data_IF_255115004437
#
_entry.id   IF_255115004437
#
_cell.length_a   1.000
_cell.length_b   1.000
_cell.length_c   1.000
_cell.angle_alpha   90.00
_cell.angle_beta   90.00
_cell.angle_gamma   90.00
#
_symmetry.space_group_name_H-M   'P 1'
#
loop_
_entity.id
_entity.type
_entity.pdbx_description
1 polymer ?
#
# COMPACT_ATOMS: atom_id res chain seq x y z
N UNK A 1 72.77 61.47 22.04
CA UNK A 1 73.60 60.48 20.88
C UNK A 1 73.30 59.00 21.96
N UNK A 2 73.16 58.14 21.02
CA UNK A 2 73.50 57.09 21.32
C UNK A 2 73.70 56.01 22.40
N UNK A 3 72.78 54.67 22.71
CA UNK A 3 72.65 53.43 22.29
C UNK A 3 73.59 52.84 24.03
N UNK A 4 73.03 51.85 24.29
CA UNK A 4 71.75 50.64 23.89
C UNK A 4 71.60 49.72 25.12
N UNK A 5 70.67 48.67 25.26
CA UNK A 5 69.76 48.34 26.10
C UNK A 5 70.27 46.99 27.11
N UNK A 6 69.31 47.06 27.63
CA UNK A 6 69.73 45.30 28.65
C UNK A 6 68.68 44.94 28.21
N UNK A 7 69.05 43.18 27.91
CA UNK A 7 67.97 42.04 27.71
C UNK A 7 66.80 41.54 28.33
N UNK A 8 65.65 41.34 27.87
CA UNK A 8 64.76 40.44 28.34
C UNK A 8 64.33 39.51 27.69
N UNK A 9 64.78 38.02 27.92
CA UNK A 9 64.45 36.72 27.29
C UNK A 9 62.97 36.93 26.77
N UNK A 10 62.55 36.78 25.91
CA UNK A 10 60.96 35.89 25.61
C UNK A 10 61.13 34.78 25.35
N UNK A 11 60.32 34.03 26.51
CA UNK A 11 60.35 32.27 26.22
C UNK A 11 58.91 32.60 25.42
N UNK A 12 59.23 31.89 24.25
CA UNK A 12 58.05 31.51 22.97
C UNK A 12 57.92 30.29 23.01
N UNK A 13 56.43 30.17 23.71
CA UNK A 13 55.42 28.96 23.92
C UNK A 13 54.90 28.68 22.67
N UNK A 14 54.91 27.90 21.74
CA UNK A 14 54.63 27.26 20.47
C UNK A 14 53.27 26.74 21.17
N UNK A 15 51.89 27.22 21.11
CA UNK A 15 50.74 26.29 20.84
C UNK A 15 50.60 25.84 19.90
N UNK A 16 50.64 24.63 19.66
CA UNK A 16 50.44 23.93 18.41
C UNK A 16 48.99 23.89 18.20
N UNK A 17 47.85 24.87 17.64
CA UNK A 17 46.45 23.87 17.63
C UNK A 17 46.09 23.64 16.41
N UNK A 18 46.32 21.95 16.20
CA UNK A 18 45.79 21.04 15.53
C UNK A 18 44.20 21.01 14.87
N UNK A 19 44.02 22.02 14.04
CA UNK A 19 42.87 22.31 13.55
C UNK A 19 42.24 20.67 12.46
N UNK A 20 41.48 20.08 13.20
CA UNK A 20 40.91 18.97 12.43
C UNK A 20 39.96 19.47 11.60
N UNK A 21 40.46 19.56 10.39
CA UNK A 21 39.44 20.13 9.03
C UNK A 21 39.22 18.51 8.93
N UNK A 22 38.19 18.54 9.47
CA UNK A 22 36.99 17.07 9.05
C UNK A 22 36.46 17.73 8.20
N UNK A 23 36.66 16.98 6.73
CA UNK A 23 35.51 16.98 5.25
C UNK A 23 34.49 16.43 5.79
N UNK A 24 33.77 17.40 6.04
CA UNK A 24 31.91 17.09 5.94
C UNK A 24 31.69 16.95 4.91
N UNK A 25 31.93 16.04 3.71
CA UNK A 25 31.20 15.81 2.80
C UNK A 25 30.00 15.92 3.26
N UNK A 26 29.09 17.17 2.88
CA UNK A 26 27.77 17.04 2.60
C UNK A 26 27.59 16.52 1.47
N UNK A 27 27.24 14.91 2.01
CA UNK A 27 25.98 14.24 0.62
C UNK A 27 24.88 15.24 0.29
N UNK A 28 25.41 15.70 -0.48
CA UNK A 28 23.82 16.69 -1.32
C UNK A 28 22.73 15.17 -1.12
N UNK A 29 22.10 15.69 0.10
CA UNK A 29 20.63 14.77 -0.54
C UNK A 29 20.07 15.05 -2.25
N UNK A 30 19.73 14.25 -3.02
CA UNK A 30 19.51 14.14 -4.12
C UNK A 30 18.29 15.46 -3.98
N UNK A 31 18.06 16.49 -4.67
CA UNK A 31 15.88 17.20 -4.50
C UNK A 31 15.71 15.98 -5.28
N UNK A 32 14.68 15.29 -4.30
CA UNK A 32 13.57 14.79 -4.59
C UNK A 32 12.88 15.33 -5.50
N UNK A 33 12.73 14.97 -6.64
CA UNK A 33 11.02 15.65 -7.63
C UNK A 33 10.03 15.03 -7.07
N UNK A 34 9.30 15.52 -6.29
CA UNK A 34 7.98 15.16 -5.57
C UNK A 34 7.22 14.64 -6.75
N UNK A 35 7.14 14.68 -7.93
CA UNK A 35 6.59 14.89 -9.20
C UNK A 35 7.36 14.09 -10.27
N UNK A 36 8.54 13.28 -9.67
CA UNK A 36 8.89 12.03 -10.52
C UNK A 36 8.61 11.14 -10.79
N UNK A 37 9.06 10.05 -11.84
CA UNK A 37 8.78 8.62 -11.51
C UNK A 37 9.38 8.58 -10.20
N UNK A 38 7.91 7.77 -9.35
CA UNK A 38 8.24 7.03 -7.88
C UNK A 38 8.26 5.52 -8.44
N UNK A 39 9.82 4.57 -8.16
CA UNK A 39 9.76 3.78 -7.75
C UNK A 39 9.77 2.69 -6.42
N UNK A 40 8.66 2.26 -6.08
CA UNK A 40 9.36 1.39 -4.65
C UNK A 40 10.14 0.46 -4.50
N UNK A 41 11.64 0.88 -4.11
CA UNK A 41 12.34 0.48 -4.23
C UNK A 41 12.18 -0.69 -2.66
N UNK A 42 12.81 -2.08 -2.50
CA UNK A 42 12.61 -2.53 -1.40
C UNK A 42 13.86 -2.41 -1.21
N UNK A 43 13.54 -2.05 0.65
CA UNK A 43 15.07 -1.59 1.24
C UNK A 43 16.20 -2.48 1.13
N UNK A 44 17.13 -2.27 1.04
CA UNK A 44 18.70 -3.20 1.58
C UNK A 44 18.73 -3.63 2.75
N UNK A 45 17.86 -3.07 3.31
CA UNK A 45 18.18 -2.77 5.50
C UNK A 45 17.19 -2.28 6.15
N UNK A 46 16.30 -2.74 6.72
CA UNK A 46 15.19 -1.98 7.45
C UNK A 46 13.79 -2.81 6.57
N UNK A 47 12.95 -2.15 7.03
CA UNK A 47 11.31 -2.32 6.37
C UNK A 47 11.01 -0.80 6.44
N UNK A 48 9.50 -0.69 5.74
CA UNK A 48 9.30 0.29 5.67
C UNK A 48 8.23 0.13 6.59
N UNK A 49 7.97 1.52 7.46
CA UNK A 49 6.68 1.46 8.36
C UNK A 49 5.53 2.11 7.79
N UNK A 50 4.34 1.54 8.32
CA UNK A 50 3.01 1.90 7.51
C UNK A 50 2.41 1.89 9.14
N UNK A 51 1.21 2.62 8.74
CA UNK A 51 -0.46 2.64 9.42
C UNK A 51 -1.64 2.47 8.63
N UNK A 52 -2.55 2.15 9.46
CA UNK A 52 -3.74 2.19 9.16
C UNK A 52 -4.22 2.81 10.20
N UNK A 53 -4.39 4.07 9.54
CA UNK A 53 -5.48 5.62 11.19
C UNK A 53 -6.40 5.56 11.60
N UNK A 54 -7.43 4.86 10.37
CA UNK A 54 -8.69 5.08 10.46
C UNK A 54 -9.52 4.21 11.33
N UNK A 55 -10.00 4.45 12.55
CA UNK A 55 -10.72 3.59 13.40
C UNK A 55 -12.49 3.71 13.10
N UNK A 56 -12.86 4.66 12.36
CA UNK A 56 -13.99 5.31 12.18
C UNK A 56 -14.82 3.79 11.47
N UNK A 57 -16.20 4.04 11.97
CA UNK A 57 -17.19 2.79 11.12
C UNK A 57 -16.71 2.56 9.59
N UNK A 58 -16.45 3.34 8.58
CA UNK A 58 -16.18 3.20 7.27
C UNK A 58 -14.69 2.94 7.24
N UNK A 59 -13.73 3.43 7.71
CA UNK A 59 -12.16 2.92 7.57
C UNK A 59 -11.91 4.17 6.80
N UNK A 60 -12.78 4.93 5.90
CA UNK A 60 -11.85 5.92 4.83
C UNK A 60 -11.96 6.56 5.07
N UNK A 61 -11.85 7.77 6.23
CA UNK A 61 -11.22 9.03 6.08
C UNK A 61 -9.81 8.92 6.63
N UNK A 62 -9.17 9.99 5.72
CA UNK A 62 -7.88 10.04 6.28
C UNK A 62 -7.59 11.66 6.20
N UNK A 63 -7.14 12.30 7.37
CA UNK A 63 -6.64 13.38 7.58
C UNK A 63 -5.29 13.81 7.96
N UNK A 64 -4.86 14.68 7.37
CA UNK A 64 -3.15 15.50 7.32
C UNK A 64 -2.89 15.32 9.27
N UNK A 65 -3.64 15.98 9.78
CA UNK A 65 -3.97 16.18 11.21
C UNK A 65 -3.53 14.58 12.53
N UNK A 66 -4.80 13.40 11.91
CA UNK A 66 -4.34 12.22 12.44
C UNK A 66 -3.22 11.30 12.26
N UNK A 67 -2.48 11.83 10.52
CA UNK A 67 -1.12 10.98 10.31
C UNK A 67 -0.03 12.32 11.02
N UNK A 68 -0.28 13.34 11.17
CA UNK A 68 0.93 14.34 11.70
C UNK A 68 1.01 13.64 13.32
N UNK A 69 -0.04 13.54 14.11
CA UNK A 69 -0.55 13.13 15.43
C UNK A 69 -0.10 11.85 15.81
N UNK A 70 -0.43 10.51 14.88
CA UNK A 70 0.71 9.06 14.91
C UNK A 70 1.55 9.70 14.81
N UNK A 71 2.47 9.95 13.96
CA UNK A 71 3.75 9.93 13.62
C UNK A 71 4.73 10.72 14.79
N UNK A 72 4.00 12.04 15.41
CA UNK A 72 4.34 12.62 16.30
C UNK A 72 4.28 11.07 17.66
N UNK A 73 3.29 10.89 17.66
CA UNK A 73 3.06 9.45 18.94
C UNK A 73 4.58 8.48 18.80
N UNK A 74 4.61 8.22 17.93
CA UNK A 74 5.49 6.73 17.69
C UNK A 74 7.10 7.25 17.39
N UNK A 75 7.28 8.86 16.52
CA UNK A 75 8.71 9.23 16.73
C UNK A 75 8.85 8.87 15.27
N UNK A 76 8.07 8.31 14.21
CA UNK A 76 8.68 8.20 12.80
C UNK A 76 7.51 8.52 11.68
N UNK A 77 8.29 8.88 10.97
CA UNK A 77 7.52 8.44 9.38
C UNK A 77 7.05 7.38 9.30
N UNK A 78 5.65 7.34 8.49
CA UNK A 78 4.61 6.38 7.58
C UNK A 78 5.23 6.00 6.18
N UNK A 79 5.99 5.12 5.91
CA UNK A 79 6.33 5.31 4.45
C UNK A 79 4.80 4.97 3.52
N UNK A 80 4.03 4.08 4.43
CA UNK A 80 3.06 3.46 3.79
C UNK A 80 1.67 3.88 4.17
N UNK A 81 0.83 4.53 3.91
CA UNK A 81 -0.22 5.00 4.71
C UNK A 81 -1.59 3.95 3.89
N UNK A 82 -2.43 3.49 4.45
CA UNK A 82 -3.62 2.22 4.47
C UNK A 82 -5.07 3.64 4.32
N UNK A 83 -5.75 2.92 3.78
CA UNK A 83 -7.32 3.67 3.72
C UNK A 83 -8.30 2.67 2.80
N UNK A 84 -9.50 2.46 2.92
CA UNK A 84 -10.19 1.60 2.51
C UNK A 84 -11.21 2.78 1.20
N UNK A 85 -11.53 1.45 0.08
CA UNK A 85 -12.20 1.98 -0.68
C UNK A 85 -13.45 0.97 -1.12
N UNK A 86 -14.76 1.62 -0.62
CA UNK A 86 -15.77 0.45 -0.83
C UNK A 86 -16.49 0.85 -1.98
N UNK A 87 -17.02 -0.46 -2.78
CA UNK A 87 -17.83 -0.02 -3.88
C UNK A 87 -18.86 0.73 -4.09
N UNK A 88 -19.75 0.41 -2.44
CA UNK A 88 -20.83 0.95 -1.96
C UNK A 88 -21.19 2.96 -2.50
N UNK A 89 -19.85 3.34 -2.26
CA UNK A 89 -19.77 4.75 -2.36
C UNK A 89 -19.33 5.08 -3.77
N UNK A 90 -19.36 3.80 -4.82
CA UNK A 90 -19.12 4.37 -5.93
C UNK A 90 -18.61 5.59 -6.60
N UNK A 91 -17.07 5.52 -6.20
CA UNK A 91 -15.84 7.11 -6.61
C UNK A 91 -14.46 6.11 -6.30
N UNK A 92 -13.94 6.98 -6.82
CA UNK A 92 -12.25 6.55 -6.49
C UNK A 92 -12.11 7.19 -5.29
N UNK A 93 -10.75 7.47 -4.04
CA UNK A 93 -11.01 8.00 -3.07
C UNK A 93 -9.74 9.25 -2.95
N UNK A 94 -9.96 9.90 -4.23
CA UNK A 94 -8.60 11.09 -4.84
C UNK A 94 -8.44 11.80 -3.73
N UNK A 95 -9.26 12.06 -2.91
CA UNK A 95 -8.77 13.46 -1.79
C UNK A 95 -7.90 12.63 -0.75
N UNK A 96 -8.89 11.64 -0.19
CA UNK A 96 -7.58 10.52 0.52
C UNK A 96 -5.67 10.27 0.13
N UNK A 97 -5.79 10.42 -1.18
CA UNK A 97 -4.73 9.30 -1.48
C UNK A 97 -4.09 10.82 -2.21
N UNK A 98 -4.55 11.66 -1.94
CA UNK A 98 -3.78 13.44 -2.31
C UNK A 98 -3.27 13.41 -1.34
N UNK A 99 -3.99 13.70 0.20
CA UNK A 99 -3.32 13.59 1.57
C UNK A 99 -2.22 12.96 1.76
N UNK A 100 -2.56 11.99 1.31
CA UNK A 100 -1.18 10.34 1.98
C UNK A 100 -0.14 10.90 0.98
N UNK A 101 -0.37 11.46 -0.49
CA UNK A 101 1.05 11.18 -1.54
C UNK A 101 1.92 12.98 -1.16
N UNK A 102 0.59 14.13 -0.80
CA UNK A 102 1.48 15.48 -0.39
C UNK A 102 1.79 15.62 1.23
N UNK A 103 1.37 14.12 1.65
CA UNK A 103 2.36 13.85 2.90
C UNK A 103 3.34 13.12 2.95
N UNK A 104 4.06 12.58 1.72
CA UNK A 104 5.52 12.03 1.09
C UNK A 104 5.25 10.49 1.86
N UNK A 105 4.00 10.11 1.59
CA UNK A 105 3.85 8.52 2.28
C UNK A 105 2.86 7.90 0.90
N UNK A 106 3.25 6.67 0.46
CA UNK A 106 3.13 6.12 -0.54
C UNK A 106 1.43 5.66 -0.34
N UNK A 107 0.09 5.73 -0.96
CA UNK A 107 -0.82 5.13 -0.90
C UNK A 107 -1.34 3.36 -0.73
N UNK A 108 -1.88 2.39 -0.23
CA UNK A 108 -2.50 1.50 0.10
C UNK A 108 -3.75 1.28 0.35
N UNK A 109 -4.37 0.74 -0.75
CA UNK A 109 -5.36 1.33 -0.95
C UNK A 109 -6.69 -0.30 -0.96
N UNK A 110 -7.58 -0.72 0.53
CA UNK A 110 -7.85 -1.89 0.17
C UNK A 110 -9.49 -1.46 -0.41
N UNK A 111 -9.40 -1.94 -1.64
CA UNK A 111 -10.16 -1.67 -2.85
C UNK A 111 -11.32 -2.91 -2.77
N UNK A 112 -12.51 -2.78 -2.09
CA UNK A 112 -13.52 -3.76 -1.60
C UNK A 112 -14.97 -4.04 -2.33
N UNK A 113 -15.13 -4.99 -3.10
CA UNK A 113 -16.26 -5.16 -3.35
C UNK A 113 -17.58 -5.12 -2.43
N UNK A 114 -17.58 -4.07 -1.75
CA UNK A 114 -19.20 -4.35 -0.09
C UNK A 114 -19.56 -3.06 -0.81
N UNK A 115 -21.09 -3.65 -0.05
CA UNK A 115 -22.19 -2.68 0.14
C UNK A 115 -22.40 -1.93 1.23
N UNK A 116 -23.11 -1.32 1.56
CA UNK A 116 -23.45 -0.48 2.75
C UNK A 116 -24.60 -2.13 3.07
N UNK A 117 -25.04 -2.17 4.39
CA UNK A 117 -24.17 -1.56 5.31
C UNK A 117 -22.99 -2.15 5.75
N UNK A 118 -22.02 -2.79 5.10
CA UNK A 118 -20.92 -3.36 5.41
C UNK A 118 -20.54 -4.35 6.72
N UNK A 119 -21.93 -4.92 6.74
CA UNK A 119 -21.97 -6.24 7.31
C UNK A 119 -21.08 -7.10 7.42
N UNK A 120 -20.42 -7.57 8.21
CA UNK A 120 -19.18 -8.64 7.99
C UNK A 120 -20.25 -10.40 8.13
N UNK A 121 -19.64 -11.50 7.94
CA UNK A 121 -20.31 -12.39 8.06
C UNK A 121 -21.28 -12.82 7.33
N UNK A 122 -21.50 -12.16 5.93
CA UNK A 122 -22.65 -12.17 4.86
C UNK A 122 -22.03 -12.76 4.08
N UNK A 123 -22.92 -13.35 3.47
CA UNK A 123 -22.61 -14.07 1.76
C UNK A 123 -22.70 -12.69 0.96
N UNK A 124 -22.62 -12.85 -0.27
CA UNK A 124 -22.36 -12.43 -1.51
C UNK A 124 -23.46 -11.07 -1.77
N UNK A 125 -23.15 -9.72 -2.02
CA UNK A 125 -24.42 -9.08 -2.01
C UNK A 125 -23.75 -8.33 -3.35
N UNK A 126 -24.52 -7.25 -4.21
CA UNK A 126 -25.28 -6.82 -5.06
C UNK A 126 -23.36 -7.15 -6.03
N UNK A 127 -22.32 -6.74 -5.21
CA UNK A 127 -20.97 -6.72 -6.17
C UNK A 127 -20.03 -8.03 -6.26
N UNK A 128 -21.03 -9.12 -6.00
CA UNK A 128 -20.70 -10.49 -5.61
C UNK A 128 -19.63 -10.89 -6.96
N UNK A 129 -18.53 -11.30 -6.69
CA UNK A 129 -17.84 -12.04 -8.02
C UNK A 129 -18.12 -12.45 -9.05
N UNK A 130 -19.59 -13.40 -9.23
CA UNK A 130 -19.94 -13.95 -10.36
C UNK A 130 -20.74 -13.05 -10.97
N UNK A 131 -21.43 -11.77 -10.51
CA UNK A 131 -21.85 -10.47 -11.37
C UNK A 131 -20.52 -9.54 -11.54
N UNK A 132 -19.16 -9.45 -11.02
CA UNK A 132 -18.23 -8.96 -11.12
C UNK A 132 -17.82 -9.82 -13.22
N UNK A 133 -17.83 -10.76 -12.70
CA UNK A 133 -16.88 -11.75 -13.93
C UNK A 133 -18.35 -11.90 -14.81
N UNK A 134 -19.86 -11.59 -14.85
CA UNK A 134 -20.56 -11.15 -15.79
C UNK A 134 -20.43 -10.04 -16.47
N UNK A 135 -19.29 -9.00 -15.83
CA UNK A 135 -19.45 -7.74 -16.65
C UNK A 135 -20.35 -6.78 -15.95
N UNK A 136 -21.71 -6.79 -15.29
CA UNK A 136 -21.98 -5.71 -14.67
C UNK A 136 -21.45 -4.42 -13.85
N UNK A 137 -20.48 -4.77 -13.27
CA UNK A 137 -19.50 -3.65 -12.79
C UNK A 137 -18.70 -3.10 -13.54
N UNK A 138 -18.44 -3.29 -14.62
CA UNK A 138 -17.56 -2.84 -15.97
C UNK A 138 -17.61 -1.49 -16.03
N UNK A 139 -18.54 -0.50 -15.69
CA UNK A 139 -18.60 0.58 -16.20
C UNK A 139 -18.53 1.26 -15.01
N UNK A 140 -18.20 0.44 -13.55
CA UNK A 140 -17.94 1.27 -12.28
C UNK A 140 -16.60 1.01 -12.35
N UNK A 141 -15.68 -0.40 -12.69
CA UNK A 141 -14.30 -0.08 -12.70
C UNK A 141 -13.54 0.35 -13.73
N UNK A 142 -14.29 0.77 -14.73
CA UNK A 142 -13.65 1.38 -16.24
C UNK A 142 -13.40 2.66 -15.61
N UNK A 143 -14.43 3.12 -14.92
CA UNK A 143 -14.35 5.34 -14.13
C UNK A 143 -13.62 4.80 -13.10
N UNK A 144 -13.03 3.72 -12.11
CA UNK A 144 -12.55 3.53 -11.48
C UNK A 144 -10.93 3.58 -12.11
N UNK A 145 -11.00 3.11 -12.48
CA UNK A 145 -9.31 2.84 -13.46
C UNK A 145 -9.13 4.29 -14.03
N UNK A 146 -10.13 5.07 -15.04
CA UNK A 146 -9.79 6.10 -15.40
C UNK A 146 -9.33 7.05 -14.01
N UNK A 147 -10.11 7.42 -13.60
CA UNK A 147 -9.41 8.41 -12.24
C UNK A 147 -8.32 7.60 -11.61
N UNK A 148 -7.89 6.69 -11.38
CA UNK A 148 -6.25 6.01 -10.61
C UNK A 148 -5.55 6.27 -11.84
N UNK A 149 -6.00 6.51 -13.01
CA UNK A 149 -4.96 6.94 -14.13
C UNK A 149 -4.59 8.37 -13.92
N UNK A 150 -5.23 8.97 -14.02
CA UNK A 150 -5.47 10.56 -13.58
C UNK A 150 -5.07 11.05 -12.62
N UNK A 151 -5.13 10.11 -11.06
CA UNK A 151 -4.59 10.65 -10.35
C UNK A 151 -3.28 10.57 -10.30
N UNK A 152 -2.33 10.18 -11.20
CA UNK A 152 -1.06 10.10 -11.96
C UNK A 152 0.20 9.59 -11.37
N UNK A 153 0.37 9.43 -9.86
CA UNK A 153 1.17 8.89 -8.61
C UNK A 153 1.19 7.40 -8.40
N UNK A 154 1.86 7.33 -7.85
CA UNK A 154 1.91 5.45 -7.47
C UNK A 154 1.26 5.19 -6.94
N UNK A 155 0.57 3.51 -6.57
CA UNK A 155 -0.15 3.95 -5.18
C UNK A 155 0.01 1.83 -5.38
N UNK A 156 -0.33 1.39 -3.96
CA UNK A 156 -0.73 0.46 -3.86
C UNK A 156 -2.07 -0.50 -3.74
N UNK A 157 -2.73 -1.48 -4.38
CA UNK A 157 -3.95 -1.62 -4.26
C UNK A 157 -4.04 -3.38 -3.74
N UNK A 158 -5.14 -3.46 -2.79
CA UNK A 158 -5.46 -4.44 -2.25
C UNK A 158 -7.24 -4.81 -2.81
N UNK A 159 -7.27 -5.62 -4.08
CA UNK A 159 -8.65 -5.91 -3.81
C UNK A 159 -9.31 -7.41 -3.67
N UNK A 160 -10.21 -7.21 -2.79
CA UNK A 160 -11.03 -8.31 -1.80
C UNK A 160 -10.27 -9.02 -0.93
N UNK A 161 -9.53 -8.31 0.04
CA UNK A 161 -8.51 -8.50 1.20
C UNK A 161 -9.03 -9.82 1.79
N UNK A 162 -8.19 -10.64 2.26
CA UNK A 162 -8.87 -11.66 3.60
C UNK A 162 -9.75 -12.88 2.35
N UNK A 163 -9.94 -13.14 1.34
CA UNK A 163 -10.55 -13.81 0.40
C UNK A 163 -10.76 -14.99 1.18
N UNK A 164 -9.37 -16.04 1.73
CA UNK A 164 -9.52 -16.99 2.48
C UNK A 164 -9.99 -16.95 4.36
N UNK A 165 -11.10 -15.91 4.27
CA UNK A 165 -12.02 -16.23 5.36
C UNK A 165 -13.19 -16.31 5.14
N UNK A 166 -14.15 -16.09 6.25
CA UNK A 166 -15.48 -16.02 6.01
C UNK A 166 -16.23 -15.06 5.97
N UNK A 167 -16.17 -13.61 6.77
CA UNK A 167 -16.09 -12.23 7.13
C UNK A 167 -16.67 -12.04 5.91
N UNK A 168 -16.30 -11.06 4.51
CA UNK A 168 -16.15 -10.72 4.01
C UNK A 168 -17.22 -11.22 2.77
N UNK A 169 -17.93 -10.90 1.62
CA UNK A 169 -18.52 -11.09 0.86
C UNK A 169 -17.75 -11.82 -0.84
N UNK A 170 -16.79 -11.19 -0.79
CA UNK A 170 -15.62 -11.78 -1.85
C UNK A 170 -15.11 -13.42 -1.03
N UNK A 171 -15.16 -13.60 0.15
CA UNK A 171 -14.56 -14.86 1.00
C UNK A 171 -15.19 -15.51 -0.57
N UNK A 172 -13.57 -16.83 -0.63
CA UNK A 172 -14.23 -17.71 -1.69
C UNK A 172 -15.60 -18.51 -0.98
N UNK A 173 -15.27 -18.94 0.17
CA UNK A 173 -16.28 -19.89 1.24
C UNK A 173 -17.90 -19.59 0.32
N UNK A 174 -18.25 -18.18 0.45
CA UNK A 174 -19.38 -17.96 -0.44
C UNK A 174 -19.31 -18.47 -1.92
N UNK A 175 -18.24 -18.70 -2.87
CA UNK A 175 -18.27 -18.95 -4.04
C UNK A 175 -18.05 -20.62 -4.38
N UNK A 176 -18.83 -21.55 -3.54
CA UNK A 176 -18.82 -23.23 -3.82
C UNK A 176 -17.55 -23.52 -2.82
N UNK A 177 -16.79 -22.83 -2.09
CA UNK A 177 -15.59 -23.25 -1.59
C UNK A 177 -15.08 -24.72 -1.63
N UNK A 178 -14.98 -25.77 -0.99
CA UNK A 178 -14.50 -26.96 -1.56
C UNK A 178 -14.85 -27.65 -2.12
N UNK A 179 -16.08 -27.03 -3.25
CA UNK A 179 -16.53 -28.17 -4.48
C UNK A 179 -15.42 -28.52 -5.36
N UNK A 180 -14.90 -29.32 -5.50
CA UNK A 180 -14.53 -29.39 -6.98
C UNK A 180 -14.80 -29.44 -8.40
N UNK A 181 -14.14 -28.23 -9.15
CA UNK A 181 -14.58 -28.13 -10.31
C UNK A 181 -13.43 -28.90 -11.53
N UNK A 182 -13.93 -29.74 -12.32
CA UNK A 182 -12.59 -31.16 -12.88
C UNK A 182 -12.82 -30.45 -14.04
N UNK A 183 -13.31 -29.10 -14.79
CA UNK A 183 -12.46 -28.85 -15.69
C UNK A 183 -11.75 -27.94 -15.56
N UNK A 184 -11.21 -26.78 -14.52
CA UNK A 184 -9.97 -26.89 -14.30
C UNK A 184 -9.24 -27.02 -13.22
N UNK A 185 -9.83 -28.22 -12.51
CA UNK A 185 -8.50 -29.20 -11.99
C UNK A 185 -8.65 -28.10 -10.53
N UNK A 186 -9.51 -27.64 -10.00
CA UNK A 186 -9.31 -26.80 -9.17
C UNK A 186 -10.71 -26.66 -7.78
N UNK A 187 -10.61 -25.96 -7.13
CA UNK A 187 -11.61 -25.83 -5.67
C UNK A 187 -12.66 -24.27 -6.64
N UNK A 188 -13.54 -24.64 -6.58
CA UNK A 188 -14.56 -23.60 -7.17
C UNK A 188 -14.70 -22.14 -6.42
N UNK A 189 -14.01 -22.39 -4.94
CA UNK A 189 -14.29 -21.18 -4.16
C UNK A 189 -12.88 -20.15 -4.52
N UNK A 190 -11.90 -20.31 -4.63
CA UNK A 190 -10.75 -19.81 -4.98
C UNK A 190 -10.42 -19.51 -6.22
N UNK A 191 -11.07 -20.55 -7.00
CA UNK A 191 -10.76 -20.21 -8.73
C UNK A 191 -12.10 -18.92 -8.64
N UNK A 192 -13.08 -18.82 -8.12
CA UNK A 192 -13.62 -17.80 -8.52
C UNK A 192 -12.98 -16.41 -8.47
N UNK A 193 -12.29 -16.91 -7.00
CA UNK A 193 -11.68 -15.21 -6.47
C UNK A 193 -10.59 -14.93 -7.67
N UNK A 194 -9.54 -15.93 -8.27
CA UNK A 194 -8.44 -16.44 -8.77
C UNK A 194 -9.14 -15.30 -10.05
N UNK A 195 -10.01 -15.78 -10.80
CA UNK A 195 -10.71 -15.10 -11.98
C UNK A 195 -11.36 -13.84 -11.85
N UNK A 196 -12.02 -13.39 -11.22
CA UNK A 196 -12.12 -12.31 -10.72
C UNK A 196 -10.98 -11.14 -10.46
N UNK A 197 -10.09 -11.47 -9.56
CA UNK A 197 -8.72 -10.73 -9.06
C UNK A 197 -8.39 -10.56 -10.72
N UNK A 198 -7.78 -11.39 -11.78
CA UNK A 198 -7.33 -11.20 -13.13
C UNK A 198 -8.38 -10.15 -13.58
N UNK A 199 -9.88 -10.90 -14.12
CA UNK A 199 -10.40 -9.72 -14.72
C UNK A 199 -10.10 -8.46 -14.33
N UNK A 200 -10.38 -8.13 -12.95
CA UNK A 200 -10.39 -6.30 -12.45
C UNK A 200 -9.03 -5.96 -12.81
N UNK A 201 -7.98 -6.73 -12.64
CA UNK A 201 -6.43 -5.99 -13.08
C UNK A 201 -6.55 -6.15 -14.51
N UNK A 202 -6.78 -6.95 -15.17
CA UNK A 202 -6.55 -6.68 -16.63
C UNK A 202 -7.53 -6.03 -16.89
N UNK A 203 -8.70 -5.58 -16.75
CA UNK A 203 -9.58 -4.03 -17.19
C UNK A 203 -8.92 -3.31 -16.29
N UNK A 204 -8.16 -2.75 -15.32
CA UNK A 204 -7.64 -1.83 -15.05
C UNK A 204 -6.78 -1.33 -16.05
N UNK A 205 -5.72 -2.38 -16.22
CA UNK A 205 -4.61 -2.14 -17.04
C UNK A 205 -5.27 -1.84 -18.40
N UNK A 206 -6.18 -2.29 -19.00
CA UNK A 206 -6.62 -2.06 -19.96
C UNK A 206 -6.88 -0.28 -20.14
N UNK A 207 -7.13 0.29 -19.43
CA UNK A 207 -7.74 1.44 -19.26
C UNK A 207 -6.04 2.49 -18.98
N UNK A 208 -5.37 2.38 -18.62
CA UNK A 208 -3.77 2.73 -18.81
C UNK A 208 -3.43 3.13 -17.49
N UNK A 209 -3.64 2.66 -16.23
CA UNK A 209 -3.67 3.02 -14.99
C UNK A 209 -1.99 2.15 -14.32
N UNK A 210 -1.40 1.96 -14.91
CA UNK A 210 0.32 1.84 -15.09
C UNK A 210 0.60 2.36 -13.50
N UNK A 211 0.35 3.50 -12.84
CA UNK A 211 0.21 3.81 -11.49
C UNK A 211 0.11 2.78 -10.70
N UNK A 212 -0.72 1.63 -10.63
CA UNK A 212 -1.09 1.01 -9.70
C UNK A 212 -0.29 -0.10 -9.65
N UNK A 213 0.33 -0.97 -8.12
CA UNK A 213 0.90 -1.96 -7.85
C UNK A 213 -0.12 -2.92 -7.26
N UNK A 214 -0.28 -3.93 -7.38
CA UNK A 214 -1.35 -4.92 -6.92
C UNK A 214 -0.59 -6.03 -6.26
N UNK A 215 -1.50 -5.36 -5.03
CA UNK A 215 -0.92 -6.59 -3.77
C UNK A 215 -2.19 -8.12 -3.81
N UNK A 216 -1.28 -8.85 -3.29
CA UNK A 216 -2.26 -9.75 -2.93
C UNK A 216 -2.15 -10.84 -1.58
N UNK A 217 -3.66 -10.55 -0.70
CA UNK A 217 -3.62 -9.70 0.84
C UNK A 217 -4.04 -10.90 1.09
N UNK A 218 -3.65 -12.09 2.10
CA UNK A 218 -5.12 -13.04 2.85
C UNK A 218 -4.77 -13.07 4.28
N UNK A 219 -5.71 -13.43 4.92
CA UNK A 219 -5.28 -13.89 6.25
C UNK A 219 -4.37 -14.79 6.71
N UNK A 220 -3.86 -14.88 7.72
CA UNK A 220 -2.85 -15.51 7.85
C UNK A 220 -3.26 -17.23 8.50
N UNK A 221 -4.27 -17.52 9.02
CA UNK A 221 -4.99 -18.63 8.75
C UNK A 221 -5.99 -18.24 7.60
N UNK A 222 -6.39 -19.82 7.28
CA UNK A 222 -7.57 -19.51 6.09
C UNK A 222 -8.64 -20.05 7.36
N UNK A 223 -9.95 -19.49 7.10
CA UNK A 223 -10.70 -20.09 8.07
C UNK A 223 -12.19 -20.35 6.79
N UNK A 224 -12.48 -21.59 6.46
CA UNK A 224 -11.74 -22.94 7.26
C UNK A 224 -10.89 -23.04 7.23
N UNK A 225 -9.91 -23.62 8.06
CA UNK A 225 -8.81 -24.28 8.17
C UNK A 225 -8.84 -25.37 7.51
N UNK A 226 -8.34 -25.46 6.30
CA UNK A 226 -8.79 -26.56 4.92
C UNK A 226 -7.91 -26.07 3.83
N UNK A 227 -7.33 -27.39 3.39
CA UNK A 227 -6.19 -27.03 1.46
C UNK A 227 -6.97 -26.19 0.97
N UNK A 228 -8.12 -26.26 0.65
CA UNK A 228 -8.51 -25.44 -0.34
C UNK A 228 -9.13 -23.89 0.01
N UNK A 229 -8.62 -23.85 1.21
CA UNK A 229 -8.92 -22.70 1.53
C UNK A 229 -7.51 -21.50 1.77
N UNK A 230 -6.01 -22.09 1.56
CA UNK A 230 -4.84 -21.81 2.18
C UNK A 230 -4.18 -20.79 0.67
N UNK A 231 -3.52 -19.93 1.23
CA UNK A 231 -3.35 -18.97 0.48
C UNK A 231 -3.18 -18.98 -0.88
N UNK A 232 -1.80 -19.92 -1.16
CA UNK A 232 -1.58 -20.02 -2.32
C UNK A 232 -3.02 -21.45 -3.40
N UNK A 233 -3.61 -21.36 -3.01
CA UNK A 233 -4.80 -21.41 -3.51
C UNK A 233 -5.73 -20.29 -4.24
N UNK A 234 -5.73 -19.14 -3.46
CA UNK A 234 -6.27 -17.93 -3.99
C UNK A 234 -5.23 -17.35 -5.04
N UNK A 235 -4.17 -17.55 -4.83
CA UNK A 235 -2.96 -16.76 -5.62
C UNK A 235 -3.24 -16.70 -7.19
N UNK A 236 -3.14 -15.53 -7.83
CA UNK A 236 -3.78 -15.19 -9.34
C UNK A 236 -2.28 -15.56 -10.32
N UNK A 237 -1.11 -15.60 -9.84
CA UNK A 237 -0.06 -15.51 -10.55
C UNK A 237 0.67 -14.60 -11.05
N UNK A 238 2.12 -14.14 -11.16
CA UNK A 238 3.11 -13.62 -10.98
C UNK A 238 2.85 -12.38 -11.99
N UNK A 239 1.83 -12.24 -13.05
CA UNK A 239 1.42 -11.54 -13.74
C UNK A 239 0.80 -10.48 -13.33
N UNK A 240 0.17 -10.46 -12.40
CA UNK A 240 -1.01 -9.95 -11.73
C UNK A 240 -0.84 -9.35 -10.23
N UNK A 241 0.56 -9.78 -9.73
CA UNK A 241 0.42 -9.45 -8.44
C UNK A 241 2.13 -8.95 -8.39
N UNK A 242 2.47 -7.60 -7.69
CA UNK A 242 3.52 -6.89 -7.39
C UNK A 242 4.40 -7.60 -6.11
N UNK A 243 2.80 -7.10 -5.00
CA UNK A 243 3.08 -7.42 -3.38
C UNK A 243 2.37 -8.62 -2.98
N UNK A 244 2.61 -9.34 -1.45
CA UNK A 244 2.18 -10.27 -0.73
C UNK A 244 2.19 -9.42 0.06
N UNK A 245 0.69 -9.13 0.65
CA UNK A 245 0.21 -8.85 2.54
C UNK A 245 -0.08 -10.25 2.72
N UNK A 246 -0.31 -10.18 4.09
CA UNK A 246 -0.59 -11.18 5.18
C UNK A 246 -1.22 -10.08 6.67
N UNK A 247 -2.12 -10.83 6.82
CA UNK A 247 -3.04 -10.30 8.60
C UNK A 247 -2.53 -11.00 9.36
N UNK A 248 -1.86 -10.70 10.19
CA UNK A 248 -1.15 -11.57 11.20
C UNK A 248 -2.21 -11.53 12.68
#
# INVERSE_FOLDING_TARGET
MRIDPVSKSAVAVIVVTLAITGCRQRVAVAQVDPNGPVEVVIPEHGAYTGAFMDFGDEEDDVTLETIEDFEQMVGKHQAIIASSSYWGEQNFPVDNLNIIWRHGSLPLVFWSPWDKPYEEDHGPDKFSLTEILAGKWDAYIDKWADAARDFGHPMIVVFGVEMNGTWFPWSGAYYGGAQWDPEVKNWKGPETFRKAYRYIVDRVRARGASNIKWMFHTNNYPYPYEIWNCAPAYYPGSNYVDWLGISV
#
